data_IF_055519670904
#
_entry.id   IF_055519670904
#
_cell.length_a   1.000
_cell.length_b   1.000
_cell.length_c   1.000
_cell.angle_alpha   90.00
_cell.angle_beta   90.00
_cell.angle_gamma   90.00
#
_symmetry.space_group_name_H-M   'P 1'
#
loop_
_entity.id
_entity.type
_entity.pdbx_description
1 polymer ?
#
# COMPACT_ATOMS: atom_id res chain seq x y z
N UNK A 1 1.83 -15.51 -16.28
CA UNK A 1 3.01 -15.72 -15.82
C UNK A 1 3.03 -15.02 -14.55
N UNK A 2 3.39 -15.41 -13.74
CA UNK A 2 3.86 -14.81 -12.38
C UNK A 2 5.67 -14.52 -12.13
N UNK A 3 6.21 -13.79 -12.36
CA UNK A 3 7.35 -13.52 -11.56
C UNK A 3 7.20 -14.10 -9.89
N UNK A 4 8.36 -15.48 -10.14
CA UNK A 4 8.89 -15.49 -8.84
C UNK A 4 10.05 -14.26 -8.17
N UNK A 5 9.82 -13.99 -7.02
CA UNK A 5 10.91 -12.92 -6.91
C UNK A 5 11.10 -12.87 -5.16
N UNK A 6 12.80 -13.15 -5.04
CA UNK A 6 13.14 -13.53 -3.94
C UNK A 6 12.93 -12.85 -2.92
N UNK A 7 12.49 -13.50 -1.53
CA UNK A 7 12.03 -12.68 -0.42
C UNK A 7 10.54 -11.74 -0.81
N UNK A 8 9.77 -11.91 -1.58
CA UNK A 8 8.51 -11.27 -2.21
C UNK A 8 7.68 -12.54 -2.43
N UNK A 9 6.40 -11.79 -1.65
CA UNK A 9 5.53 -12.71 -1.54
C UNK A 9 4.11 -11.37 -2.16
N UNK A 10 3.26 -11.94 -3.05
CA UNK A 10 2.54 -11.01 -3.66
C UNK A 10 1.02 -11.80 -4.12
N UNK A 11 -0.19 -11.37 -3.57
CA UNK A 11 -1.62 -11.33 -4.10
C UNK A 11 -1.65 -10.86 -4.91
N UNK A 12 -1.98 -10.74 -6.48
CA UNK A 12 -2.67 -10.07 -7.51
C UNK A 12 -4.52 -10.15 -7.29
N UNK A 13 -5.32 -8.63 -7.02
CA UNK A 13 -6.47 -8.48 -6.87
C UNK A 13 -7.18 -8.98 -8.51
N UNK A 14 -6.28 -9.01 -9.05
CA UNK A 14 -6.86 -8.77 -10.54
C UNK A 14 -7.34 -10.14 -11.25
N UNK A 15 -8.10 -10.89 -11.41
CA UNK A 15 -8.39 -11.67 -12.24
C UNK A 15 -7.75 -11.67 -13.75
N UNK A 16 -6.67 -12.68 -13.92
CA UNK A 16 -5.58 -12.69 -14.86
C UNK A 16 -7.45 -13.63 -16.36
N UNK A 17 -6.31 -12.94 -17.35
CA UNK A 17 -5.87 -12.08 -18.01
C UNK A 17 -6.85 -10.70 -17.65
N UNK A 18 -6.10 -9.68 -17.48
CA UNK A 18 -6.75 -8.57 -17.35
C UNK A 18 -6.17 -7.66 -18.36
N UNK A 19 -6.72 -6.14 -18.70
CA UNK A 19 -6.19 -5.13 -19.60
C UNK A 19 -5.18 -4.40 -18.32
N UNK A 20 -5.13 -4.61 -17.01
CA UNK A 20 -4.77 -3.63 -15.83
C UNK A 20 -3.17 -4.36 -15.53
N UNK A 21 -2.79 -3.07 -14.98
CA UNK A 21 -0.98 -3.54 -15.10
C UNK A 21 -0.66 -4.83 -13.92
N UNK A 22 -0.23 -5.34 -14.51
CA UNK A 22 0.18 -6.78 -13.95
C UNK A 22 0.53 -6.40 -11.89
N UNK A 23 0.68 -6.46 -10.90
CA UNK A 23 0.90 -6.46 -10.13
C UNK A 23 2.97 -7.19 -9.70
N UNK A 24 2.78 -8.11 -10.65
CA UNK A 24 3.92 -8.96 -10.53
C UNK A 24 5.13 -8.20 -11.74
N UNK A 25 4.15 -7.25 -12.38
CA UNK A 25 5.25 -6.45 -13.37
C UNK A 25 5.86 -5.27 -12.47
N UNK A 26 4.98 -4.46 -12.01
CA UNK A 26 5.32 -3.73 -11.08
C UNK A 26 6.31 -3.84 -9.93
N UNK A 27 6.17 -4.98 -9.16
CA UNK A 27 6.84 -4.90 -8.09
C UNK A 27 8.38 -6.09 -9.07
N UNK A 28 8.08 -6.61 -10.23
CA UNK A 28 9.62 -6.24 -10.73
C UNK A 28 10.37 -5.15 -11.21
N UNK A 29 10.05 -3.87 -11.47
CA UNK A 29 10.21 -2.95 -11.69
C UNK A 29 10.71 -2.29 -10.93
N UNK A 30 10.31 -2.38 -9.45
CA UNK A 30 10.61 -1.75 -8.46
C UNK A 30 11.73 -2.77 -7.29
N UNK A 31 12.01 -3.89 -7.73
CA UNK A 31 12.61 -4.92 -7.16
C UNK A 31 13.99 -4.20 -6.52
N UNK A 32 14.53 -4.61 -5.17
CA UNK A 32 15.20 -3.87 -4.58
C UNK A 32 14.60 -2.50 -4.15
N UNK A 33 14.14 -1.64 -4.72
CA UNK A 33 13.81 -0.58 -4.09
C UNK A 33 11.79 -0.94 -3.72
N UNK A 34 11.37 -1.58 -2.65
CA UNK A 34 10.33 -1.79 -2.62
C UNK A 34 10.27 -1.52 -1.58
N UNK A 35 10.18 0.12 -0.59
CA UNK A 35 9.86 0.42 0.26
C UNK A 35 8.77 0.90 0.11
N UNK A 36 8.23 2.46 1.62
CA UNK A 36 7.07 2.49 1.78
C UNK A 36 6.34 3.93 0.98
N UNK A 37 6.84 4.91 0.19
CA UNK A 37 6.90 5.40 -0.74
C UNK A 37 6.96 4.82 -2.55
N UNK A 38 7.43 3.93 -2.32
CA UNK A 38 7.10 3.30 -3.47
C UNK A 38 6.05 2.70 -3.80
N UNK A 39 5.91 1.54 -2.95
CA UNK A 39 4.85 1.11 -2.80
C UNK A 39 3.41 2.27 -2.90
N UNK A 40 3.15 2.78 -1.99
CA UNK A 40 2.23 4.17 -2.01
C UNK A 40 2.06 4.40 -3.52
N UNK A 41 2.77 5.27 -4.36
CA UNK A 41 2.66 5.76 -5.25
C UNK A 41 3.20 5.27 -6.14
N UNK A 42 3.60 3.21 -6.85
CA UNK A 42 4.05 3.11 -7.73
C UNK A 42 3.58 1.93 -7.77
N UNK A 43 3.09 1.13 -6.71
CA UNK A 43 2.85 -0.23 -6.62
C UNK A 43 0.85 -0.14 -6.30
N UNK A 44 0.82 0.05 -5.26
CA UNK A 44 -0.96 0.18 -4.79
C UNK A 44 -1.87 1.29 -5.50
N UNK A 45 -1.94 2.45 -6.19
CA UNK A 45 -2.15 3.59 -6.98
C UNK A 45 -2.15 2.94 -8.16
N UNK A 46 -1.00 2.20 -8.64
CA UNK A 46 -1.37 1.61 -10.12
C UNK A 46 -2.13 0.61 -10.51
N UNK A 47 -1.56 -0.61 -9.45
CA UNK A 47 -2.68 -2.12 -8.99
C UNK A 47 -4.44 -1.43 -8.72
N UNK A 48 -4.09 -0.08 -8.48
CA UNK A 48 -5.70 -0.14 -7.63
C UNK A 48 -5.62 -0.74 -6.56
N UNK A 49 -4.87 -1.35 -5.65
CA UNK A 49 -5.33 -2.06 -4.42
C UNK A 49 -5.46 -1.48 -3.19
N UNK A 50 -6.49 -1.37 -2.32
CA UNK A 50 -6.82 -0.80 -1.24
C UNK A 50 -7.76 0.08 -1.52
N UNK A 51 -8.98 -0.48 -1.71
CA UNK A 51 -10.02 0.47 -2.06
C UNK A 51 -10.70 1.47 -0.90
N UNK A 52 -10.89 0.43 0.40
CA UNK A 52 -11.46 0.92 1.60
C UNK A 52 -10.22 1.74 2.62
N UNK A 53 -9.40 1.15 2.92
CA UNK A 53 -8.19 1.03 3.61
C UNK A 53 -7.00 0.43 2.64
N UNK A 54 -5.74 0.95 2.76
CA UNK A 54 -4.74 1.04 1.89
C UNK A 54 -3.70 1.46 3.45
N UNK A 55 -2.63 -0.16 3.92
CA UNK A 55 -1.79 0.08 5.12
C UNK A 55 -0.75 -0.73 4.60
N UNK A 56 0.31 -0.14 4.62
CA UNK A 56 1.97 -0.51 4.80
C UNK A 56 2.01 -0.12 5.63
N UNK A 57 2.90 -1.54 6.08
CA UNK A 57 3.59 -1.50 7.47
C UNK A 57 5.31 -1.73 6.99
N UNK A 58 6.08 -0.45 7.67
CA UNK A 58 7.13 -0.45 7.13
C UNK A 58 8.20 -1.43 8.99
N UNK A 59 8.71 -2.64 8.64
CA UNK A 59 9.21 -2.49 9.68
C UNK A 59 10.57 -2.21 9.71
N UNK A 60 11.70 -2.02 8.86
CA UNK A 60 12.51 -1.49 8.65
C UNK A 60 13.02 0.17 9.25
N UNK A 61 12.06 0.66 9.04
CA UNK A 61 11.51 1.99 9.59
C UNK A 61 11.00 2.09 10.95
N UNK A 62 9.93 1.02 11.49
CA UNK A 62 9.42 0.74 12.26
C UNK A 62 8.18 1.54 12.41
N UNK A 63 7.66 1.82 11.01
CA UNK A 63 6.38 2.45 10.87
C UNK A 63 5.56 2.34 10.16
N UNK A 64 3.88 2.67 10.62
CA UNK A 64 2.82 2.47 9.88
C UNK A 64 2.74 3.68 8.54
N UNK A 65 2.06 3.16 7.80
CA UNK A 65 1.11 4.13 6.85
C UNK A 65 0.14 3.61 6.22
N UNK A 66 -1.25 4.54 6.69
CA UNK A 66 -2.70 4.01 6.44
C UNK A 66 -3.53 5.37 5.98
N UNK A 67 -4.01 4.70 4.85
CA UNK A 67 -4.96 5.72 4.43
C UNK A 67 -6.46 5.34 4.51
N UNK A 68 -7.74 6.01 4.58
CA UNK A 68 -8.55 5.58 4.10
C UNK A 68 -9.73 6.06 3.26
N UNK A 69 -10.45 5.34 2.37
CA UNK A 69 -10.98 5.93 1.54
C UNK A 69 -12.12 7.25 1.48
N UNK A 70 -12.62 8.68 1.39
CA UNK A 70 -13.44 9.19 1.75
C UNK A 70 -14.82 8.91 0.36
N UNK A 71 -15.54 8.38 0.59
CA UNK A 71 -16.87 8.59 -0.54
C UNK A 71 -17.31 9.36 -0.33
N UNK A 72 -17.60 10.54 0.21
CA UNK A 72 -18.51 11.78 0.35
C UNK A 72 -17.38 13.13 0.29
N UNK A 73 -16.51 12.87 -0.58
CA UNK A 73 -15.24 13.96 -0.74
C UNK A 73 -15.96 14.95 -1.90
N UNK A 74 -16.17 16.06 -1.44
CA UNK A 74 -16.30 17.35 -2.26
C UNK A 74 -16.62 17.13 -3.67
N UNK A 75 -15.31 16.19 -4.33
CA UNK A 75 -14.57 16.17 -5.67
C UNK A 75 -15.04 14.86 -6.07
N UNK A 76 -15.83 14.04 -5.28
CA UNK A 76 -16.37 12.84 -5.53
C UNK A 76 -15.65 11.85 -5.14
N UNK A 77 -15.85 10.70 -4.77
CA UNK A 77 -15.69 9.30 -3.74
C UNK A 77 -14.01 9.15 -4.06
N UNK A 78 -13.37 9.29 -3.33
CA UNK A 78 -11.43 8.70 -3.49
C UNK A 78 -11.26 7.14 -2.99
N UNK A 79 -10.90 6.72 -3.69
CA UNK A 79 -10.09 5.40 -2.84
C UNK A 79 -8.81 5.57 -1.99
N UNK A 80 -8.85 4.64 -0.97
CA UNK A 80 -7.62 4.97 -0.20
C UNK A 80 -6.02 4.75 -0.84
N UNK A 81 -5.38 4.48 -1.90
CA UNK A 81 -4.96 4.10 -2.47
C UNK A 81 -4.41 5.37 -3.70
N UNK A 82 -5.36 6.37 -3.57
CA UNK A 82 -5.64 7.62 -4.25
C UNK A 82 -5.06 8.60 -3.19
N UNK A 83 -4.87 8.14 -2.08
CA UNK A 83 -5.41 9.52 -1.19
C UNK A 83 -3.81 9.71 -0.07
N UNK A 84 -3.54 10.73 0.67
CA UNK A 84 -2.29 10.89 1.21
C UNK A 84 -2.30 9.72 2.04
N UNK A 85 -1.66 9.13 2.77
CA UNK A 85 -1.29 7.92 4.22
C UNK A 85 -0.65 9.18 4.74
N UNK A 86 -0.82 9.10 6.12
CA UNK A 86 -0.86 9.16 7.13
C UNK A 86 0.48 8.22 7.85
N UNK A 87 1.51 8.71 8.32
CA UNK A 87 3.00 7.88 8.80
C UNK A 87 2.33 7.94 10.23
N UNK A 88 2.30 6.66 11.05
CA UNK A 88 2.38 6.36 12.22
C UNK A 88 3.66 5.90 12.70
N UNK A 89 4.39 6.49 13.62
CA UNK A 89 5.79 6.09 14.47
C UNK A 89 4.94 4.76 15.34
N UNK A 90 5.75 3.54 14.92
CA UNK A 90 5.00 2.47 16.02
C UNK A 90 5.60 2.86 17.31
N UNK A 91 6.91 3.01 17.62
CA UNK A 91 7.35 2.66 18.79
C UNK A 91 6.94 3.53 19.62
N UNK A 92 6.49 5.12 19.33
CA UNK A 92 5.55 5.79 20.08
C UNK A 92 4.55 5.75 20.32
N UNK A 93 3.65 4.53 18.87
CA UNK A 93 2.60 4.92 19.66
C UNK A 93 2.10 3.22 20.50
N UNK A 94 3.03 2.36 20.38
CA UNK A 94 2.96 1.54 21.98
C UNK A 94 3.92 1.81 22.96
N UNK A 95 4.02 2.96 23.06
CA UNK A 95 5.04 3.33 24.34
C UNK A 95 4.26 4.54 25.10
N UNK A 96 3.02 4.72 24.53
CA UNK A 96 1.49 5.26 24.86
C UNK A 96 0.84 4.67 26.29
N UNK A 97 0.95 5.47 27.38
CA UNK A 97 0.35 4.93 28.63
C UNK A 97 -1.08 4.49 28.33
N UNK A 98 -1.92 3.23 29.24
CA UNK A 98 -2.97 3.30 29.08
C UNK A 98 -3.97 4.71 29.63
N UNK A 99 -4.73 4.40 29.21
CA UNK A 99 -5.94 5.87 29.74
C UNK A 99 -6.58 6.25 30.73
N UNK A 100 -6.13 6.67 31.59
CA UNK A 100 -6.60 7.10 33.05
C UNK A 100 -8.14 6.99 33.05
#
# INVERSE_FOLDING_TARGET
HHPILKDVVYWDKHVQPSDNPCLGSLLVDHYGRINAPTIIRNITSLSETGDALNLILDYGENAAYLAYSAPDDPQGPLEAYNRVHTRLDMAKLFAEPAPK
#
